data_IF_027315381074
#
_entry.id   IF_027315381074
#
_cell.length_a   1.000
_cell.length_b   1.000
_cell.length_c   1.000
_cell.angle_alpha   90.00
_cell.angle_beta   90.00
_cell.angle_gamma   90.00
#
_symmetry.space_group_name_H-M   'P 1'
#
loop_
_entity.id
_entity.type
_entity.pdbx_description
1 polymer ?
#
# COMPACT_ATOMS: atom_id res chain seq x y z
N UNK A 1 25.53 86.91 -53.75
CA UNK A 1 24.44 85.98 -54.68
C UNK A 1 25.44 84.59 -55.09
N UNK A 2 24.98 83.39 -54.26
CA UNK A 2 25.33 81.81 -54.77
C UNK A 2 26.66 82.04 -55.17
N UNK A 3 28.02 81.36 -54.31
CA UNK A 3 27.88 80.03 -55.09
C UNK A 3 28.54 79.33 -53.56
N UNK A 4 28.16 78.00 -53.46
CA UNK A 4 28.68 77.25 -52.60
C UNK A 4 30.24 76.57 -52.69
N UNK A 5 31.03 77.00 -52.12
CA UNK A 5 31.90 76.14 -51.33
C UNK A 5 31.67 74.93 -50.97
N UNK A 6 32.33 73.89 -51.13
CA UNK A 6 32.70 72.76 -50.46
C UNK A 6 34.23 72.37 -50.63
N UNK A 7 34.52 72.53 -49.75
CA UNK A 7 36.42 71.61 -50.27
C UNK A 7 36.70 70.41 -50.08
N UNK A 8 37.35 69.94 -50.58
CA UNK A 8 37.61 68.46 -49.75
C UNK A 8 38.40 68.63 -48.22
N UNK A 9 38.00 67.52 -47.82
CA UNK A 9 39.39 66.49 -47.50
C UNK A 9 39.06 65.52 -46.28
N UNK A 10 39.81 64.39 -46.41
CA UNK A 10 40.54 63.49 -45.37
C UNK A 10 39.27 62.46 -45.01
N UNK A 11 39.98 61.04 -44.51
CA UNK A 11 41.55 60.68 -44.37
C UNK A 11 40.77 59.14 -44.13
N UNK A 12 42.31 58.20 -44.39
CA UNK A 12 42.48 57.05 -43.26
C UNK A 12 41.42 55.73 -44.22
N UNK A 13 42.82 54.34 -44.60
CA UNK A 13 42.10 53.56 -45.02
C UNK A 13 43.43 52.77 -46.01
N UNK A 14 44.95 53.02 -45.59
CA UNK A 14 45.88 52.51 -45.91
C UNK A 14 45.75 51.20 -45.04
N UNK A 15 45.76 49.65 -45.86
CA UNK A 15 45.92 48.03 -45.22
C UNK A 15 44.43 47.71 -45.18
N UNK A 16 43.93 47.32 -46.21
CA UNK A 16 43.53 45.68 -46.41
C UNK A 16 43.07 45.30 -47.58
N UNK A 17 44.90 44.91 -48.00
CA UNK A 17 44.93 44.09 -49.20
C UNK A 17 45.34 43.08 -49.31
N UNK A 18 45.30 42.10 -48.25
CA UNK A 18 45.26 40.54 -47.80
C UNK A 18 44.86 39.92 -46.34
N UNK A 19 43.24 40.02 -47.36
CA UNK A 19 42.52 39.09 -45.92
C UNK A 19 41.10 38.68 -46.83
N UNK A 20 41.02 38.61 -48.12
CA UNK A 20 40.10 38.25 -48.95
C UNK A 20 40.08 36.66 -49.65
N UNK A 21 41.32 36.27 -49.68
CA UNK A 21 41.33 35.47 -50.87
C UNK A 21 41.48 34.01 -50.22
N UNK A 22 41.70 33.63 -49.11
CA UNK A 22 41.84 32.35 -48.23
C UNK A 22 40.64 32.03 -46.62
N UNK A 23 39.70 31.96 -47.56
CA UNK A 23 38.48 31.53 -46.63
C UNK A 23 37.28 30.76 -46.76
N UNK A 24 37.69 29.63 -48.39
CA UNK A 24 37.27 28.64 -49.04
C UNK A 24 37.59 27.52 -49.18
N UNK A 25 38.64 26.68 -48.30
CA UNK A 25 39.47 25.84 -48.96
C UNK A 25 39.82 25.24 -47.37
N UNK A 26 38.83 24.84 -46.58
CA UNK A 26 38.69 24.04 -45.90
C UNK A 26 38.14 22.58 -46.08
N UNK A 27 39.21 21.61 -47.33
CA UNK A 27 39.23 20.89 -47.68
C UNK A 27 39.01 20.02 -46.11
N UNK A 28 38.08 19.09 -45.62
CA UNK A 28 38.25 17.94 -44.36
C UNK A 28 38.52 16.67 -45.19
N UNK A 29 40.10 16.91 -44.83
CA UNK A 29 40.83 15.55 -45.25
C UNK A 29 40.55 14.31 -45.29
N UNK A 30 39.20 13.98 -44.28
CA UNK A 30 39.74 12.93 -43.62
C UNK A 30 37.95 12.07 -44.50
N UNK A 31 37.40 12.51 -45.24
CA UNK A 31 36.52 11.80 -46.30
C UNK A 31 36.93 11.43 -47.55
N UNK A 32 37.91 11.91 -47.85
CA UNK A 32 38.52 11.41 -49.24
C UNK A 32 39.05 10.89 -49.34
N UNK A 33 39.30 10.14 -47.94
CA UNK A 33 40.85 8.74 -47.87
C UNK A 33 40.01 7.58 -47.81
N UNK A 34 38.95 7.40 -46.93
CA UNK A 34 38.26 6.41 -46.41
C UNK A 34 37.39 5.93 -48.23
N UNK A 35 36.43 7.11 -48.90
CA UNK A 35 36.36 6.71 -49.81
C UNK A 35 37.05 6.32 -51.12
N UNK A 36 37.85 6.81 -51.27
CA UNK A 36 39.28 6.19 -51.68
C UNK A 36 39.54 4.47 -52.17
N UNK A 37 40.15 4.73 -50.40
CA UNK A 37 40.18 3.58 -50.36
C UNK A 37 38.98 2.35 -50.60
N UNK A 38 38.13 2.49 -50.51
CA UNK A 38 36.39 1.46 -50.98
C UNK A 38 36.66 1.42 -52.32
N UNK A 39 36.88 2.34 -52.96
CA UNK A 39 36.94 2.37 -54.50
C UNK A 39 38.37 1.66 -55.09
N UNK A 40 39.54 1.50 -54.67
CA UNK A 40 40.48 0.56 -54.46
C UNK A 40 40.37 -0.48 -54.19
N UNK A 41 39.47 -0.99 -53.13
CA UNK A 41 39.19 -2.40 -52.90
C UNK A 41 38.03 -3.29 -53.56
N UNK A 42 37.58 -2.13 -54.19
CA UNK A 42 36.22 -2.70 -55.02
C UNK A 42 37.02 -3.04 -56.20
N UNK A 43 37.62 -2.35 -57.16
CA UNK A 43 38.53 -2.35 -57.97
C UNK A 43 39.42 -3.63 -58.12
N UNK A 44 40.10 -3.51 -57.11
CA UNK A 44 40.57 -4.97 -56.74
C UNK A 44 40.40 -6.26 -56.51
N UNK A 45 38.51 -6.27 -56.17
CA UNK A 45 37.73 -7.08 -55.55
C UNK A 45 37.37 -7.72 -57.02
N UNK A 46 36.81 -6.80 -58.08
CA UNK A 46 36.83 -6.88 -59.20
C UNK A 46 37.64 -8.30 -60.24
N UNK A 47 38.95 -7.15 -59.47
CA UNK A 47 40.07 -7.97 -60.38
C UNK A 47 40.46 -9.01 -60.06
N UNK A 48 39.56 -9.66 -58.83
CA UNK A 48 39.70 -11.20 -57.99
C UNK A 48 41.07 -11.20 -57.13
N UNK A 49 41.78 -10.00 -56.91
CA UNK A 49 42.92 -9.46 -56.31
C UNK A 49 42.39 -9.52 -55.13
N UNK A 50 41.74 -10.59 -54.28
CA UNK A 50 41.56 -10.76 -52.94
C UNK A 50 42.85 -9.80 -51.99
N UNK A 51 43.77 -10.67 -52.28
CA UNK A 51 45.06 -10.49 -51.59
C UNK A 51 45.00 -8.53 -51.50
N UNK A 52 44.71 -8.32 -52.10
CA UNK A 52 45.20 -6.45 -52.53
C UNK A 52 44.03 -5.65 -52.00
N UNK A 53 42.61 -6.34 -52.06
CA UNK A 53 41.43 -5.78 -51.47
C UNK A 53 41.34 -5.47 -50.31
N UNK A 54 41.38 -7.14 -49.41
CA UNK A 54 41.21 -7.07 -48.13
C UNK A 54 42.22 -6.26 -46.95
N UNK A 55 43.09 -5.12 -47.22
CA UNK A 55 43.65 -4.12 -46.44
C UNK A 55 42.65 -2.91 -46.62
N UNK A 56 42.58 -2.46 -47.71
CA UNK A 56 41.52 -1.51 -47.96
C UNK A 56 40.65 -1.26 -47.36
N UNK A 57 39.59 -2.60 -47.61
CA UNK A 57 38.49 -1.95 -47.04
C UNK A 57 38.99 -2.21 -45.41
N UNK A 58 40.06 -3.23 -44.56
CA UNK A 58 40.34 -2.68 -43.06
C UNK A 58 40.64 -1.73 -42.47
N UNK A 59 40.95 -0.35 -43.73
CA UNK A 59 42.09 0.44 -43.36
C UNK A 59 40.17 1.47 -43.32
N UNK A 60 39.28 1.43 -44.57
CA UNK A 60 38.11 1.51 -43.92
C UNK A 60 37.24 1.52 -43.27
N UNK A 61 37.76 0.52 -41.90
CA UNK A 61 37.01 0.01 -40.99
C UNK A 61 37.89 0.51 -39.61
N UNK A 62 38.87 1.04 -39.71
CA UNK A 62 39.94 1.23 -38.93
C UNK A 62 38.81 2.35 -37.85
N UNK A 63 39.30 2.33 -36.58
CA UNK A 63 38.78 3.21 -35.39
C UNK A 63 39.28 4.63 -35.25
N UNK A 64 40.02 4.83 -36.03
CA UNK A 64 41.20 5.76 -36.38
C UNK A 64 40.45 7.05 -37.22
N UNK A 65 39.38 6.90 -38.11
CA UNK A 65 39.08 7.67 -39.02
C UNK A 65 37.59 8.34 -38.42
N UNK A 66 38.12 9.49 -38.52
CA UNK A 66 36.94 10.45 -37.44
C UNK A 66 35.44 10.88 -38.25
N UNK A 67 35.52 10.47 -39.83
CA UNK A 67 34.70 10.89 -40.64
C UNK A 67 34.14 9.74 -41.62
N UNK A 68 33.62 8.92 -40.43
CA UNK A 68 32.82 7.44 -41.49
C UNK A 68 31.19 7.60 -41.26
N UNK A 69 31.00 7.39 -42.66
CA UNK A 69 29.24 7.21 -42.79
C UNK A 69 29.18 5.63 -42.50
N UNK A 70 28.31 5.56 -42.00
CA UNK A 70 27.57 4.22 -41.43
C UNK A 70 27.51 3.65 -42.74
N UNK A 71 27.22 3.42 -43.75
CA UNK A 71 26.21 3.16 -45.19
C UNK A 71 27.83 2.44 -45.72
N UNK A 72 29.10 3.23 -45.67
CA UNK A 72 30.34 2.92 -45.51
C UNK A 72 31.06 2.07 -44.73
N UNK A 73 30.61 2.06 -43.68
CA UNK A 73 30.72 0.46 -42.75
C UNK A 73 30.20 -0.77 -43.11
N UNK A 74 29.09 -0.35 -43.70
CA UNK A 74 27.87 -1.99 -43.91
C UNK A 74 28.47 -2.27 -45.12
N UNK A 75 29.10 -1.61 -46.41
CA UNK A 75 29.57 -1.65 -47.97
C UNK A 75 30.86 -2.36 -47.37
N UNK A 76 32.02 -1.66 -46.62
CA UNK A 76 33.29 -2.18 -46.22
C UNK A 76 33.51 -3.54 -45.65
N UNK A 77 32.43 -4.00 -44.48
CA UNK A 77 32.31 -5.35 -44.13
C UNK A 77 31.36 -6.11 -44.55
N UNK A 78 30.37 -6.06 -45.60
CA UNK A 78 29.95 -6.75 -46.78
C UNK A 78 30.91 -7.31 -47.81
N UNK A 79 32.09 -6.16 -48.30
CA UNK A 79 33.04 -6.74 -49.08
C UNK A 79 34.34 -7.63 -48.72
N UNK A 80 34.60 -7.50 -46.81
CA UNK A 80 35.15 -8.06 -46.27
C UNK A 80 34.58 -9.25 -46.32
N UNK A 81 33.72 -9.64 -45.74
CA UNK A 81 32.48 -11.14 -46.20
C UNK A 81 33.08 -11.99 -47.10
N UNK A 82 32.55 -10.93 -48.44
CA UNK A 82 32.50 -11.88 -49.53
C UNK A 82 34.06 -12.09 -50.12
N UNK A 83 35.48 -11.42 -49.42
CA UNK A 83 36.69 -11.66 -49.87
C UNK A 83 36.94 -13.18 -48.85
N UNK A 84 36.20 -13.05 -47.48
CA UNK A 84 36.06 -13.98 -46.55
C UNK A 84 36.20 -15.42 -47.43
N UNK A 85 34.91 -15.13 -47.83
CA UNK A 85 34.28 -16.38 -48.54
C UNK A 85 34.78 -17.01 -49.94
N UNK A 86 35.61 -16.13 -50.31
CA UNK A 86 35.97 -16.29 -51.78
C UNK A 86 37.51 -16.97 -51.19
N UNK A 87 37.98 -16.99 -50.37
CA UNK A 87 39.26 -17.77 -49.61
C UNK A 87 39.00 -18.70 -48.79
N UNK A 88 37.68 -19.26 -48.54
CA UNK A 88 36.92 -20.21 -47.91
C UNK A 88 37.06 -20.01 -46.33
N UNK A 89 37.09 -18.80 -46.26
CA UNK A 89 37.20 -18.55 -44.64
C UNK A 89 35.76 -18.52 -44.24
N UNK A 90 34.56 -19.32 -44.46
CA UNK A 90 33.48 -18.66 -44.40
C UNK A 90 32.66 -19.12 -42.85
N UNK A 91 33.07 -19.80 -41.99
CA UNK A 91 33.30 -18.91 -40.54
C UNK A 91 33.52 -17.19 -39.95
N UNK A 92 34.32 -16.75 -40.94
CA UNK A 92 34.79 -15.40 -40.71
C UNK A 92 33.99 -14.54 -41.11
N UNK A 93 33.52 -14.91 -42.47
CA UNK A 93 32.37 -14.26 -43.32
C UNK A 93 30.72 -14.37 -42.50
N UNK A 94 30.24 -15.58 -41.91
CA UNK A 94 29.21 -15.43 -41.52
C UNK A 94 29.40 -13.84 -40.01
N UNK A 95 30.75 -14.42 -39.08
CA UNK A 95 30.79 -13.73 -38.44
C UNK A 95 30.98 -11.85 -38.32
N UNK A 96 31.28 -11.75 -39.40
CA UNK A 96 31.33 -10.41 -40.28
C UNK A 96 29.97 -9.81 -40.83
N UNK A 97 29.44 -10.68 -41.37
CA UNK A 97 27.85 -10.57 -41.67
C UNK A 97 26.86 -10.05 -40.63
N UNK A 98 27.12 -11.44 -39.78
CA UNK A 98 26.84 -11.07 -38.39
C UNK A 98 26.60 -9.43 -37.33
N UNK A 99 27.92 -9.04 -37.68
CA UNK A 99 28.11 -7.53 -37.08
C UNK A 99 27.60 -6.69 -38.24
N UNK A 100 27.79 -6.83 -39.47
CA UNK A 100 27.24 -5.63 -40.37
C UNK A 100 25.44 -5.84 -39.73
N UNK A 101 24.98 -7.18 -39.94
CA UNK A 101 23.07 -7.13 -39.27
C UNK A 101 23.21 -6.40 -38.29
N UNK A 102 23.74 -6.55 -37.32
CA UNK A 102 23.14 -6.22 -35.88
C UNK A 102 23.37 -4.70 -35.90
N UNK A 103 24.81 -3.39 -36.69
CA UNK A 103 24.35 -2.58 -37.21
C UNK A 103 23.55 -1.89 -37.68
N UNK A 104 23.24 -2.33 -39.03
CA UNK A 104 22.66 -2.20 -39.96
C UNK A 104 21.37 -3.40 -41.02
N UNK A 105 20.24 -3.46 -39.85
CA UNK A 105 19.37 -4.79 -40.23
C UNK A 105 18.56 -4.44 -41.77
N UNK A 106 18.80 -3.41 -42.14
CA UNK A 106 18.34 -3.01 -43.55
C UNK A 106 19.19 -3.43 -44.55
N UNK A 107 20.21 -3.69 -44.37
CA UNK A 107 21.48 -4.19 -45.38
C UNK A 107 20.71 -4.88 -46.03
N UNK A 108 20.74 -4.80 -47.90
CA UNK A 108 20.62 -5.58 -48.98
C UNK A 108 22.01 -5.17 -49.93
N UNK A 109 23.02 -6.17 -49.77
CA UNK A 109 23.68 -6.37 -51.11
C UNK A 109 23.11 -6.25 -52.49
N UNK A 110 23.85 -5.69 -53.16
CA UNK A 110 23.41 -5.99 -54.63
C UNK A 110 23.93 -7.22 -55.33
N UNK A 111 22.68 -7.55 -55.37
CA UNK A 111 23.02 -9.25 -56.38
C UNK A 111 24.13 -9.25 -57.48
N UNK A 112 24.08 -8.21 -58.00
CA UNK A 112 24.61 -8.15 -59.62
C UNK A 112 26.31 -7.91 -59.16
N UNK A 113 26.77 -7.58 -57.89
CA UNK A 113 27.82 -6.93 -57.18
C UNK A 113 28.76 -8.40 -56.80
N UNK A 114 27.89 -9.37 -56.52
CA UNK A 114 28.38 -10.37 -55.39
C UNK A 114 27.99 -11.56 -55.88
N UNK A 115 28.72 -12.69 -55.53
CA UNK A 115 28.59 -14.22 -56.11
C UNK A 115 27.37 -14.63 -55.29
N UNK A 116 26.71 -15.55 -55.96
CA UNK A 116 25.96 -16.10 -55.56
C UNK A 116 25.86 -16.92 -54.18
N UNK A 117 27.05 -17.16 -54.33
CA UNK A 117 27.75 -18.14 -52.36
C UNK A 117 27.62 -16.95 -51.55
N UNK A 118 27.89 -16.10 -51.41
CA UNK A 118 27.89 -14.98 -50.68
C UNK A 118 26.72 -14.34 -50.24
N UNK A 119 25.96 -14.26 -50.94
CA UNK A 119 24.70 -13.55 -50.93
C UNK A 119 23.69 -14.75 -50.22
N UNK A 120 24.13 -16.18 -50.61
CA UNK A 120 23.20 -17.46 -49.72
C UNK A 120 23.87 -17.31 -48.47
N UNK A 121 24.95 -17.71 -48.02
CA UNK A 121 25.55 -17.18 -46.77
C UNK A 121 24.88 -15.66 -45.68
N UNK A 122 24.99 -14.66 -46.69
CA UNK A 122 24.63 -13.38 -45.89
C UNK A 122 22.75 -13.83 -45.59
N UNK A 123 22.38 -14.24 -46.70
CA UNK A 123 20.77 -14.71 -46.24
C UNK A 123 20.29 -15.67 -45.63
N UNK A 124 21.14 -16.57 -45.29
CA UNK A 124 21.70 -17.59 -44.01
C UNK A 124 21.86 -17.21 -43.06
N UNK A 125 22.92 -15.81 -42.69
CA UNK A 125 23.27 -15.67 -41.33
C UNK A 125 22.23 -14.92 -41.13
N UNK A 126 21.35 -14.07 -41.80
CA UNK A 126 20.30 -13.33 -41.36
C UNK A 126 19.40 -13.86 -40.61
N UNK A 127 18.65 -14.70 -41.21
CA UNK A 127 18.20 -15.99 -41.01
C UNK A 127 18.51 -16.55 -39.50
N UNK A 128 19.17 -16.64 -39.70
CA UNK A 128 20.14 -17.43 -38.19
C UNK A 128 20.23 -16.57 -36.80
N UNK A 129 20.65 -14.79 -37.14
CA UNK A 129 20.02 -13.61 -36.36
C UNK A 129 18.90 -13.59 -35.88
N UNK A 130 18.09 -13.33 -37.13
CA UNK A 130 16.91 -13.22 -36.74
C UNK A 130 15.86 -14.48 -35.65
N UNK A 131 16.44 -15.29 -36.00
CA UNK A 131 15.73 -16.80 -35.06
C UNK A 131 16.27 -16.95 -33.40
N UNK A 132 17.89 -16.25 -33.54
CA UNK A 132 18.58 -15.98 -32.34
C UNK A 132 18.00 -14.68 -31.56
N UNK A 133 18.02 -13.48 -32.27
CA UNK A 133 16.91 -12.66 -31.07
C UNK A 133 15.22 -12.75 -30.64
N UNK A 134 14.78 -13.69 -31.91
CA UNK A 134 13.21 -13.73 -31.18
C UNK A 134 13.43 -14.57 -29.99
N UNK A 135 14.12 -16.26 -29.98
CA UNK A 135 14.28 -16.75 -28.71
C UNK A 135 14.87 -15.80 -27.72
N UNK A 136 15.55 -14.71 -27.95
CA UNK A 136 15.95 -14.03 -26.64
C UNK A 136 15.10 -13.43 -26.32
N UNK A 137 14.44 -12.84 -27.28
CA UNK A 137 13.56 -11.67 -26.76
C UNK A 137 11.85 -12.54 -25.76
N UNK A 138 11.96 -13.78 -26.50
CA UNK A 138 10.76 -14.58 -25.93
C UNK A 138 10.78 -15.03 -24.46
N UNK A 139 12.58 -15.38 -24.38
CA UNK A 139 12.94 -15.81 -23.21
C UNK A 139 12.84 -14.64 -22.50
N UNK A 140 12.97 -13.47 -22.45
CA UNK A 140 13.67 -12.52 -21.83
C UNK A 140 12.30 -12.05 -21.55
N UNK A 141 10.91 -12.26 -22.27
CA UNK A 141 9.30 -12.05 -22.03
C UNK A 141 8.86 -13.07 -20.95
N UNK A 142 9.43 -14.08 -20.87
CA UNK A 142 8.79 -15.50 -20.17
C UNK A 142 8.98 -14.98 -19.02
N UNK A 143 10.70 -14.34 -18.72
CA UNK A 143 11.25 -14.10 -17.66
C UNK A 143 10.88 -13.12 -16.99
N UNK A 144 10.85 -11.86 -17.52
CA UNK A 144 9.37 -11.00 -17.17
C UNK A 144 8.48 -11.08 -16.32
N UNK A 145 7.28 -11.63 -17.35
CA UNK A 145 6.13 -12.64 -16.88
C UNK A 145 6.19 -13.29 -15.61
N UNK A 146 6.78 -14.56 -15.67
CA UNK A 146 7.20 -15.49 -14.29
C UNK A 146 7.52 -14.13 -13.28
N UNK A 147 8.90 -12.88 -13.27
CA UNK A 147 8.61 -11.76 -11.95
C UNK A 147 7.67 -11.40 -11.57
N UNK A 148 6.43 -10.61 -12.94
CA UNK A 148 5.60 -10.14 -12.43
C UNK A 148 5.01 -10.98 -11.73
N UNK A 149 4.60 -12.42 -11.98
CA UNK A 149 3.92 -13.13 -11.15
C UNK A 149 3.95 -13.87 -9.77
N UNK A 150 5.27 -13.73 -9.68
CA UNK A 150 5.91 -13.61 -8.32
C UNK A 150 5.58 -12.78 -7.42
N UNK A 151 6.12 -11.48 -8.06
CA UNK A 151 5.79 -9.82 -7.23
C UNK A 151 4.04 -10.37 -7.20
N UNK A 152 3.02 -10.47 -8.00
CA UNK A 152 1.77 -10.13 -7.51
C UNK A 152 1.56 -11.58 -6.46
N UNK A 153 1.91 -12.78 -6.97
CA UNK A 153 1.53 -13.92 -5.85
C UNK A 153 2.41 -13.39 -3.96
N UNK A 154 3.42 -12.70 -4.30
CA UNK A 154 3.75 -12.29 -2.90
C UNK A 154 3.02 -11.36 -2.39
N UNK A 155 2.18 -10.27 -3.64
CA UNK A 155 1.52 -9.47 -2.83
C UNK A 155 -0.17 -10.42 -2.19
N UNK A 156 -0.14 -10.60 -2.57
CA UNK A 156 -1.50 -11.21 -2.39
C UNK A 156 -1.01 -12.38 -1.11
N UNK A 157 0.09 -12.86 -0.99
CA UNK A 157 0.43 -13.78 -0.06
C UNK A 157 0.58 -12.44 1.51
N UNK A 158 0.90 -11.34 1.22
CA UNK A 158 1.18 -10.57 2.29
C UNK A 158 -0.36 -9.92 2.33
N UNK A 159 -1.01 -9.88 1.98
CA UNK A 159 -2.25 -9.15 2.18
C UNK A 159 -3.10 -10.20 2.88
N UNK A 160 -3.09 -11.48 2.65
CA UNK A 160 -3.34 -12.50 3.40
C UNK A 160 -3.13 -12.98 4.71
N UNK A 161 -1.72 -12.55 4.96
CA UNK A 161 -0.81 -12.81 6.17
C UNK A 161 -1.64 -11.41 6.93
N UNK A 162 -1.54 -10.44 6.22
CA UNK A 162 -1.97 -9.23 7.04
C UNK A 162 -3.40 -9.46 7.84
N UNK A 163 -4.05 -9.85 6.73
CA UNK A 163 -5.44 -9.84 7.22
C UNK A 163 -6.00 -11.05 8.20
N UNK A 164 -4.77 -12.46 8.06
CA UNK A 164 -4.70 -13.64 9.48
C UNK A 164 -4.23 -12.58 10.35
N UNK A 165 -3.15 -11.65 10.56
CA UNK A 165 -2.61 -11.01 11.77
C UNK A 165 -3.25 -10.08 12.21
N UNK A 166 -4.20 -9.63 11.96
CA UNK A 166 -5.28 -8.71 12.22
C UNK A 166 -6.76 -9.70 12.64
N UNK A 167 -6.62 -10.77 12.17
CA UNK A 167 -8.30 -11.48 12.98
C UNK A 167 -7.79 -12.04 14.13
N UNK A 168 -6.42 -12.31 14.28
CA UNK A 168 -5.60 -12.63 15.44
C UNK A 168 -5.54 -11.79 16.22
N UNK A 169 -4.64 -10.58 16.14
CA UNK A 169 -4.81 -9.38 16.79
C UNK A 169 -6.29 -8.75 17.42
N UNK A 170 -7.01 -8.86 16.58
CA UNK A 170 -8.55 -8.35 17.22
C UNK A 170 -9.19 -9.45 18.45
N UNK A 171 -8.63 -10.32 18.76
CA UNK A 171 -9.16 -11.22 19.91
C UNK A 171 -8.19 -10.73 21.03
N UNK A 172 -8.18 -10.31 22.22
CA UNK A 172 -7.94 -10.12 23.06
C UNK A 172 -8.94 -11.17 24.49
N UNK A 173 -7.09 -11.88 24.57
CA UNK A 173 -8.00 -12.80 26.17
C UNK A 173 -8.42 -11.96 27.69
N UNK A 174 -9.08 -11.16 27.78
CA UNK A 174 -9.05 -10.73 28.75
C UNK A 174 -8.98 -11.69 30.27
N UNK A 175 -8.45 -12.02 31.20
CA UNK A 175 -8.54 -12.73 32.22
C UNK A 175 -8.97 -11.97 33.24
N UNK A 176 -10.14 -12.28 33.64
CA UNK A 176 -11.23 -11.16 34.73
C UNK A 176 -10.51 -11.78 35.97
N UNK A 177 -10.55 -11.49 37.09
CA UNK A 177 -10.17 -12.00 38.51
C UNK A 177 -11.37 -12.01 39.64
N UNK A 178 -11.48 -12.83 39.74
CA UNK A 178 -13.14 -12.70 40.82
C UNK A 178 -12.56 -12.51 42.31
N UNK A 179 -12.93 -12.28 42.97
CA UNK A 179 -12.73 -11.77 44.19
C UNK A 179 -13.32 -12.45 45.03
N UNK A 180 -12.99 -13.06 46.17
CA UNK A 180 -13.49 -13.87 47.30
C UNK A 180 -14.43 -13.02 48.11
N UNK A 181 -13.89 -12.08 48.32
CA UNK A 181 -14.95 -10.87 49.61
C UNK A 181 -15.96 -9.89 48.37
N UNK A 182 -16.16 -10.33 47.24
CA UNK A 182 -17.12 -10.25 46.61
C UNK A 182 -18.40 -11.07 46.72
N UNK A 183 -17.52 -12.43 46.89
CA UNK A 183 -18.42 -13.24 46.93
C UNK A 183 -19.21 -14.30 48.53
N UNK A 184 -18.47 -12.96 49.35
CA UNK A 184 -19.59 -12.45 51.16
C UNK A 184 -20.55 -11.49 50.93
N UNK A 185 -20.37 -10.77 49.85
CA UNK A 185 -21.91 -9.68 49.72
C UNK A 185 -23.05 -10.56 49.58
N UNK A 186 -24.24 -10.33 50.53
CA UNK A 186 -25.56 -10.43 50.27
C UNK A 186 -26.16 -10.03 48.66
N UNK A 187 -27.31 -10.74 48.43
CA UNK A 187 -28.10 -10.18 47.02
C UNK A 187 -27.87 -10.66 45.99
N UNK A 188 -27.35 -11.94 46.67
CA UNK A 188 -26.39 -12.96 45.13
C UNK A 188 -24.70 -12.29 44.52
N UNK A 189 -24.57 -11.69 44.89
CA UNK A 189 -23.81 -11.01 44.58
C UNK A 189 -22.07 -12.13 44.03
N UNK A 190 -22.46 -12.71 45.12
CA UNK A 190 -21.32 -14.08 44.58
C UNK A 190 -21.71 -14.91 43.55
N UNK A 191 -22.73 -15.15 43.45
CA UNK A 191 -23.24 -16.01 42.41
C UNK A 191 -23.33 -15.57 40.85
N UNK A 192 -23.50 -14.15 40.84
CA UNK A 192 -23.37 -13.58 40.11
C UNK A 192 -22.05 -13.39 38.91
N UNK A 193 -21.10 -13.03 40.32
CA UNK A 193 -19.23 -13.73 39.99
C UNK A 193 -19.31 -14.56 39.74
N UNK A 194 -19.55 -15.82 40.07
CA UNK A 194 -19.50 -17.31 39.64
C UNK A 194 -20.08 -17.16 38.08
N UNK A 195 -21.08 -16.76 37.66
CA UNK A 195 -21.88 -16.73 36.26
C UNK A 195 -22.83 -17.56 36.44
N UNK A 196 -23.25 -17.50 37.91
CA UNK A 196 -24.87 -18.53 38.24
C UNK A 196 -25.96 -17.44 38.09
N UNK A 197 -26.21 -16.78 36.64
CA UNK A 197 -27.02 -15.55 36.82
C UNK A 197 -28.37 -16.31 37.28
N UNK A 198 -29.06 -17.09 37.53
CA UNK A 198 -30.30 -17.20 37.58
C UNK A 198 -30.83 -17.45 38.93
N UNK A 199 -29.51 -17.93 39.77
CA UNK A 199 -29.61 -18.14 41.15
C UNK A 199 -28.79 -16.83 41.80
N UNK A 200 -28.34 -16.05 40.91
CA UNK A 200 -28.15 -14.65 42.02
C UNK A 200 -28.96 -13.62 41.76
N UNK A 201 -30.29 -13.65 40.66
CA UNK A 201 -31.16 -12.81 40.31
C UNK A 201 -32.18 -13.15 41.59
N UNK A 202 -32.28 -14.56 41.76
CA UNK A 202 -33.18 -14.81 42.38
C UNK A 202 -33.19 -14.58 43.84
N UNK A 203 -31.97 -15.12 44.59
CA UNK A 203 -31.19 -13.85 45.28
C UNK A 203 -31.38 -12.98 45.60
N UNK A 204 -31.27 -11.86 44.82
CA UNK A 204 -31.64 -10.39 45.00
C UNK A 204 -33.16 -10.58 45.12
N UNK A 205 -34.07 -10.75 44.21
CA UNK A 205 -35.23 -10.53 44.59
C UNK A 205 -35.72 -11.06 45.81
N UNK A 206 -35.32 -12.19 46.32
CA UNK A 206 -35.92 -12.74 47.54
C UNK A 206 -35.62 -12.02 49.08
N UNK A 207 -33.98 -11.23 48.69
CA UNK A 207 -33.70 -10.70 49.97
C UNK A 207 -34.21 -9.29 49.98
N UNK A 208 -34.40 -8.68 48.80
CA UNK A 208 -34.72 -7.68 48.52
C UNK A 208 -35.83 -7.19 48.81
N UNK A 209 -36.96 -8.06 48.49
CA UNK A 209 -38.52 -8.50 49.32
C UNK A 209 -38.96 -8.99 50.95
N UNK A 210 -37.46 -9.21 51.77
CA UNK A 210 -37.62 -9.43 52.63
C UNK A 210 -36.62 -7.84 53.68
N UNK A 211 -36.05 -7.90 52.63
CA UNK A 211 -35.32 -6.45 53.44
C UNK A 211 -36.68 -4.73 53.64
N UNK A 212 -37.11 -4.99 52.25
CA UNK A 212 -38.35 -4.36 51.67
C UNK A 212 -39.19 -4.57 52.45
N UNK A 213 -40.09 -5.61 52.56
CA UNK A 213 -40.97 -6.01 53.87
C UNK A 213 -40.83 -5.47 55.59
N UNK A 214 -39.08 -5.88 55.57
CA UNK A 214 -39.15 -5.46 57.47
C UNK A 214 -39.08 -3.68 57.41
N UNK A 215 -38.61 -3.29 56.81
CA UNK A 215 -38.91 -1.88 56.29
C UNK A 215 -40.30 -1.19 56.51
N UNK A 216 -41.15 -2.01 55.47
CA UNK A 216 -42.18 -1.64 55.79
C UNK A 216 -43.34 -1.42 56.81
N UNK A 217 -42.55 -2.39 57.53
CA UNK A 217 -43.06 -2.80 58.85
C UNK A 217 -43.02 -1.69 60.04
N UNK A 218 -42.28 -0.88 59.79
CA UNK A 218 -41.97 0.02 60.70
C UNK A 218 -43.03 1.03 61.32
N UNK A 219 -43.11 1.79 59.78
CA UNK A 219 -44.47 2.47 60.11
C UNK A 219 -45.89 2.14 60.74
N UNK A 220 -45.73 0.75 59.82
CA UNK A 220 -47.28 0.38 60.95
C UNK A 220 -46.92 0.03 62.18
N UNK A 221 -45.62 -0.64 62.88
CA UNK A 221 -45.03 -0.68 64.18
C UNK A 221 -45.59 1.33 64.84
N UNK A 222 -44.93 2.06 64.25
CA UNK A 222 -45.06 3.29 64.88
C UNK A 222 -46.06 3.99 64.83
N UNK A 223 -47.17 3.44 63.79
CA UNK A 223 -48.41 3.94 63.82
C UNK A 223 -49.79 3.24 65.09
N UNK A 224 -48.91 2.18 64.87
CA UNK A 224 -49.84 1.20 65.69
C UNK A 224 -49.75 1.73 67.53
N UNK A 225 -48.33 1.88 67.53
CA UNK A 225 -47.53 2.68 69.05
C UNK A 225 -48.19 4.37 69.50
N UNK A 226 -48.07 4.57 68.15
CA UNK A 226 -48.51 6.09 68.48
C UNK A 226 -50.63 6.26 68.78
N UNK A 227 -51.28 5.28 68.11
CA UNK A 227 -52.86 5.41 68.47
C UNK A 227 -52.80 4.80 69.88
N UNK A 228 -52.01 3.54 70.34
CA UNK A 228 -51.78 2.87 71.80
C UNK A 228 -51.60 3.77 72.65
N UNK A 229 -50.96 5.07 72.72
CA UNK A 229 -50.66 6.35 73.27
C UNK A 229 -51.95 7.51 73.33
N UNK A 230 -52.33 7.60 72.63
CA UNK A 230 -53.14 8.59 72.06
C UNK A 230 -54.58 8.00 73.08
N UNK A 231 -54.99 7.05 73.04
CA UNK A 231 -56.40 6.28 73.64
C UNK A 231 -55.94 6.06 74.90
N UNK A 232 -54.67 5.70 75.71
CA UNK A 232 -54.18 5.84 76.96
C UNK A 232 -54.71 7.01 77.39
N UNK A 233 -54.03 8.02 76.74
CA UNK A 233 -54.18 9.08 76.79
C UNK A 233 -55.45 10.29 76.72
N UNK A 234 -56.47 9.63 76.30
CA UNK A 234 -57.82 9.94 76.43
C UNK A 234 -58.51 9.07 77.22
N UNK A 235 -58.43 8.79 78.11
CA UNK A 235 -58.78 8.03 79.57
C UNK A 235 -59.79 6.98 79.03
N UNK A 236 -59.53 6.35 77.45
CA UNK A 236 -60.53 4.83 77.25
C UNK A 236 -60.24 3.74 78.24
N UNK A 237 -61.08 2.59 78.51
CA UNK A 237 -60.25 1.37 79.53
C UNK A 237 -59.38 0.53 78.26
N UNK A 238 -58.14 0.38 79.52
CA UNK A 238 -57.73 -1.14 78.95
C UNK A 238 -57.91 -2.09 77.67
N UNK A 239 -58.93 -2.60 77.45
CA UNK A 239 -59.02 -3.13 76.12
C UNK A 239 -58.79 -2.66 74.73
N UNK A 240 -58.83 -1.44 74.31
CA UNK A 240 -58.70 -0.70 72.77
C UNK A 240 -57.18 -0.35 73.02
N UNK A 241 -56.36 0.30 73.93
CA UNK A 241 -54.96 0.55 74.41
C UNK A 241 -54.74 -1.31 74.19
N UNK A 242 -54.69 -2.33 74.58
CA UNK A 242 -54.37 -3.76 74.55
C UNK A 242 -54.20 -4.42 73.15
N UNK A 243 -55.64 -3.93 72.38
CA UNK A 243 -55.47 -4.49 70.88
C UNK A 243 -54.19 -3.87 70.48
N UNK A 244 -54.04 -2.39 70.41
CA UNK A 244 -53.45 -2.05 69.46
C UNK A 244 -51.42 -2.53 70.01
N UNK A 245 -51.65 -2.33 71.31
CA UNK A 245 -49.90 -3.22 71.66
C UNK A 245 -49.84 -4.56 71.12
N UNK A 246 -50.98 -5.37 71.33
CA UNK A 246 -51.06 -6.58 70.75
C UNK A 246 -50.74 -6.89 69.01
N UNK A 247 -51.20 -5.66 68.58
CA UNK A 247 -51.29 -5.35 66.82
C UNK A 247 -49.64 -4.95 66.96
N UNK A 248 -48.86 -4.12 67.71
CA UNK A 248 -47.91 -3.57 67.72
C UNK A 248 -46.64 -4.55 67.84
N UNK A 249 -47.05 -6.02 69.06
CA UNK A 249 -46.07 -6.96 69.18
C UNK A 249 -46.07 -8.22 68.08
N UNK A 250 -47.35 -7.96 67.32
CA UNK A 250 -47.94 -8.95 65.98
C UNK A 250 -46.79 -8.42 65.25
N UNK A 251 -46.58 -6.92 64.91
CA UNK A 251 -46.23 -6.66 63.93
C UNK A 251 -44.42 -6.59 64.12
N UNK A 252 -44.35 -6.43 65.26
CA UNK A 252 -42.77 -6.97 65.87
C UNK A 252 -42.22 -8.26 65.69
N UNK A 253 -43.27 -9.45 65.74
CA UNK A 253 -42.75 -10.80 65.59
C UNK A 253 -42.79 -11.09 64.25
N UNK A 254 -43.53 -10.37 62.81
CA UNK A 254 -43.51 -10.25 61.56
C UNK A 254 -42.41 -9.67 61.04
N UNK A 255 -41.92 -8.59 61.79
CA UNK A 255 -40.54 -7.76 61.84
C UNK A 255 -39.38 -8.71 61.75
N UNK A 256 -39.78 -9.57 62.96
CA UNK A 256 -38.18 -10.52 63.36
C UNK A 256 -38.44 -11.63 62.83
N UNK A 257 -39.55 -12.22 61.94
CA UNK A 257 -39.58 -12.88 61.15
C UNK A 257 -38.96 -12.58 59.91
N UNK A 258 -39.35 -12.09 59.36
CA UNK A 258 -38.18 -11.23 57.91
C UNK A 258 -36.83 -10.69 58.13
N UNK A 259 -36.67 -10.46 59.09
CA UNK A 259 -35.30 -9.97 59.06
C UNK A 259 -34.51 -11.41 59.57
N UNK A 260 -35.13 -12.14 60.32
CA UNK A 260 -34.25 -13.62 60.31
C UNK A 260 -34.74 -14.23 59.15
N UNK A 261 -35.61 -14.31 58.19
CA UNK A 261 -35.77 -15.02 57.19
C UNK A 261 -34.53 -14.39 56.29
N UNK A 262 -34.77 -13.04 56.24
CA UNK A 262 -33.22 -12.22 55.67
C UNK A 262 -32.00 -12.61 55.82
N UNK A 263 -31.40 -12.96 56.68
CA UNK A 263 -30.41 -13.52 57.28
C UNK A 263 -29.79 -14.71 57.19
N UNK A 264 -30.76 -15.73 57.43
CA UNK A 264 -30.88 -17.25 56.76
C UNK A 264 -30.60 -17.59 55.67
N UNK A 265 -31.37 -16.63 54.52
CA UNK A 265 -31.36 -16.76 53.21
C UNK A 265 -29.62 -16.06 52.62
N UNK A 266 -29.44 -15.30 53.40
CA UNK A 266 -27.84 -14.04 52.68
C UNK A 266 -27.14 -15.25 53.48
N UNK A 267 -26.91 -15.87 54.44
CA UNK A 267 -25.94 -16.82 54.91
C UNK A 267 -25.89 -17.95 54.22
N UNK A 268 -27.37 -18.76 53.83
CA UNK A 268 -26.99 -20.22 52.82
C UNK A 268 -26.51 -19.46 50.97
N UNK A 269 -27.07 -17.98 50.75
CA UNK A 269 -26.12 -17.64 49.93
C UNK A 269 -24.82 -17.48 49.36
N UNK A 270 -24.08 -17.00 50.42
CA UNK A 270 -22.87 -16.72 51.06
C UNK A 270 -22.08 -17.88 50.99
N UNK A 271 -22.72 -18.80 51.56
CA UNK A 271 -22.54 -20.14 51.75
C UNK A 271 -22.08 -21.20 50.45
N UNK A 272 -23.05 -20.89 49.70
CA UNK A 272 -23.26 -21.29 48.36
C UNK A 272 -22.27 -21.02 47.22
N UNK A 273 -21.80 -19.63 47.46
CA UNK A 273 -21.17 -18.48 46.47
C UNK A 273 -19.94 -18.85 46.68
N UNK A 274 -19.07 -19.10 47.74
CA UNK A 274 -17.99 -19.34 48.33
C UNK A 274 -17.53 -21.29 47.63
N UNK A 275 -18.58 -22.04 48.40
CA UNK A 275 -18.16 -23.32 47.43
C UNK A 275 -17.94 -23.55 45.75
N UNK A 276 -19.12 -22.11 45.41
CA UNK A 276 -19.34 -22.07 43.70
C UNK A 276 -18.33 -21.69 43.26
N UNK A 277 -16.98 -20.96 43.79
CA UNK A 277 -16.38 -19.93 43.58
C UNK A 277 -15.41 -20.36 42.24
N UNK A 278 -15.40 -19.42 41.62
CA UNK A 278 -14.41 -19.81 40.04
C UNK A 278 -13.48 -18.44 40.29
N UNK A 279 -12.11 -18.31 40.40
CA UNK A 279 -11.18 -17.54 40.46
C UNK A 279 -10.97 -16.68 39.58
N UNK A 280 -11.06 -17.81 38.20
CA UNK A 280 -10.59 -16.79 36.95
C UNK A 280 -11.48 -17.27 36.34
N UNK A 281 -11.98 -16.12 35.09
CA UNK A 281 -12.84 -15.85 33.99
C UNK A 281 -12.00 -15.80 32.65
N UNK A 282 -11.94 -16.37 31.68
CA UNK A 282 -11.36 -16.10 30.34
C UNK A 282 -12.14 -15.40 29.42
N UNK A 283 -12.64 -14.41 29.36
CA UNK A 283 -13.55 -13.58 28.00
C UNK A 283 -12.66 -12.92 27.11
N UNK A 284 -12.97 -13.62 26.06
CA UNK A 284 -12.57 -13.17 24.86
C UNK A 284 -13.58 -11.78 24.10
N UNK A 285 -12.47 -11.19 24.39
CA UNK A 285 -13.08 -9.76 23.86
C UNK A 285 -12.69 -9.19 22.72
N UNK A 286 -12.81 -8.88 21.83
CA UNK A 286 -12.66 -8.12 20.16
C UNK A 286 -12.14 -6.73 20.91
N UNK A 287 -10.88 -6.49 20.39
CA UNK A 287 -9.87 -5.44 20.78
C UNK A 287 -10.13 -4.95 19.43
N UNK A 288 -9.88 -3.50 19.68
CA UNK A 288 -10.11 -2.33 18.46
C UNK A 288 -8.69 -2.51 17.91
N UNK A 289 -8.61 -2.20 16.61
CA UNK A 289 -6.70 -2.42 15.98
C UNK A 289 -6.55 -0.57 16.38
N UNK A 290 -5.16 -0.50 16.58
CA UNK A 290 -4.75 0.80 16.55
C UNK A 290 -4.74 1.19 14.94
N UNK A 291 -5.12 2.37 15.26
CA UNK A 291 -5.00 3.62 14.11
C UNK A 291 -3.51 3.46 13.23
N UNK A 292 -3.93 2.93 12.04
CA UNK A 292 -2.98 2.64 11.09
C UNK A 292 -2.03 4.21 11.09
N UNK A 293 -0.22 3.95 11.31
CA UNK A 293 0.35 4.90 11.15
C UNK A 293 0.73 5.93 9.96
N UNK A 294 0.37 7.31 10.42
CA UNK A 294 0.31 8.40 9.27
C UNK A 294 1.71 7.65 8.24
N UNK A 295 1.09 7.27 7.29
CA UNK A 295 2.20 6.73 6.00
C UNK A 295 2.08 5.47 5.23
N UNK A 296 0.96 5.06 5.89
CA UNK A 296 1.01 3.44 5.03
C UNK A 296 0.67 4.00 3.32
N UNK A 297 1.76 3.36 2.11
CA UNK A 297 1.48 2.84 0.87
C UNK A 297 0.09 3.23 0.66
N UNK A 298 -0.58 4.06 -0.14
CA UNK A 298 -1.93 4.20 -0.38
C UNK A 298 -2.89 3.24 -1.47
N UNK A 299 -2.43 1.76 -1.63
CA UNK A 299 -2.44 0.47 -2.32
C UNK A 299 -4.06 -0.03 -1.44
N UNK A 300 -3.93 -0.12 -0.05
CA UNK A 300 -5.39 -0.44 0.34
C UNK A 300 -6.28 0.59 0.58
N UNK A 301 -6.37 1.43 -0.27
CA UNK A 301 -7.84 2.00 -0.13
C UNK A 301 -8.57 1.76 -0.88
N UNK A 302 -9.48 0.10 -0.78
CA UNK A 302 -10.65 -0.50 -1.20
C UNK A 302 -11.27 -0.01 -0.31
N UNK A 303 -12.52 0.45 -0.57
CA UNK A 303 -13.93 1.10 0.13
C UNK A 303 -13.75 1.62 1.37
N UNK A 304 -13.74 2.59 1.19
CA UNK A 304 -14.49 4.53 1.86
C UNK A 304 -14.99 4.61 1.20
N UNK A 305 -16.62 4.39 1.46
CA UNK A 305 -17.73 5.22 1.24
C UNK A 305 -17.43 6.66 1.27
N UNK A 306 -18.02 7.73 0.40
CA UNK A 306 -18.30 9.13 0.20
C UNK A 306 -18.97 9.13 1.73
N UNK A 307 -18.23 10.21 2.74
CA UNK A 307 -18.80 10.85 3.67
C UNK A 307 -19.18 12.23 3.78
N UNK A 308 -20.37 12.26 3.27
CA UNK A 308 -20.93 13.37 3.24
C UNK A 308 -20.87 14.65 4.56
N UNK A 309 -20.04 15.01 4.51
CA UNK A 309 -19.94 15.75 5.39
C UNK A 309 -20.70 17.28 5.46
N UNK A 310 -22.03 17.17 6.33
CA UNK A 310 -22.56 18.76 6.15
C UNK A 310 -22.38 19.27 7.83
N UNK A 311 -22.37 21.03 7.75
CA UNK A 311 -22.01 21.22 8.50
C UNK A 311 -23.14 22.65 8.78
N UNK A 312 -24.21 23.01 9.51
CA UNK A 312 -24.92 23.41 9.67
C UNK A 312 -24.05 25.14 9.99
N UNK A 313 -24.38 26.06 9.67
CA UNK A 313 -23.76 27.35 9.86
C UNK A 313 -24.88 28.20 10.24
N UNK A 314 -24.79 29.42 10.90
CA UNK A 314 -25.71 30.16 11.41
C UNK A 314 -24.66 31.78 11.30
N UNK A 315 -25.03 32.76 10.83
CA UNK A 315 -24.85 33.98 10.76
C UNK A 315 -25.67 34.70 10.90
N UNK A 316 -25.05 36.02 11.52
CA UNK A 316 -26.18 37.06 11.61
C UNK A 316 -25.94 38.10 10.54
N UNK A 317 -27.07 38.73 10.37
CA UNK A 317 -27.51 40.10 9.55
C UNK A 317 -28.11 40.99 9.87
N UNK A 318 -28.41 41.97 9.09
CA UNK A 318 -28.57 43.27 9.73
C UNK A 318 -30.38 43.24 9.90
N UNK A 319 -30.55 42.56 11.17
CA UNK A 319 -32.19 42.35 11.10
C UNK A 319 -32.78 41.13 11.04
N UNK A 320 -31.42 40.20 11.49
CA UNK A 320 -31.85 38.69 11.49
C UNK A 320 -30.79 37.95 11.40
N UNK A 321 -30.90 36.48 11.52
CA UNK A 321 -30.41 35.59 11.22
C UNK A 321 -30.65 34.61 10.30
N UNK A 322 -29.18 34.06 9.81
CA UNK A 322 -29.75 33.05 8.11
C UNK A 322 -28.95 31.74 8.39
N UNK A 323 -29.75 31.01 8.91
CA UNK A 323 -29.24 29.43 8.71
C UNK A 323 -28.66 28.85 7.52
N UNK A 324 -28.21 28.43 7.34
CA UNK A 324 -27.07 27.56 5.93
C UNK A 324 -27.14 26.01 6.19
N UNK A 325 -26.89 25.11 5.65
CA UNK A 325 -25.99 24.19 5.36
C UNK A 325 -25.32 24.15 4.51
N UNK A 326 -24.15 23.58 4.61
CA UNK A 326 -22.69 23.84 4.07
C UNK A 326 -22.43 22.19 4.32
N UNK A 327 -21.48 21.82 3.35
CA UNK A 327 -20.87 20.96 2.94
C UNK A 327 -20.12 20.32 1.79
N UNK A 328 -18.97 19.55 2.03
CA UNK A 328 -17.98 19.09 0.98
C UNK A 328 -18.50 17.97 0.01
N UNK A 329 -18.81 17.84 -0.80
CA UNK A 329 -19.19 16.72 -2.06
C UNK A 329 -17.97 16.18 -2.64
#
# INVERSE_FOLDING_TARGET
MRDHRRPATRALGVLAALAVGAALCVATPARADVQSDIEKGRAAYVAKNYAEAEPHFRRALDPAETSRDPSQTSVSRMFLGAIAVARGRREDAGKLFETLLLDDQLYEPDPLSFPTDVINLFIDTRAQLRERLNAAAAERARQEAARRQREEVARKSKEDWLRRVQLLAAEEKVTVKSSRLAAMLPFGVGQLQNGQRALGYTLLVAEGVLVAGTALTLPFYVSAQASAAEDYARGDPERRAQAYKDRAASIRAVNLALAGGFVAVAIAGVVQAQLAFVPERVEVRKRSLPPEPDGAPASAKVGRAPHTVVFPSLAPVEGGGVAGLSGRF
#
